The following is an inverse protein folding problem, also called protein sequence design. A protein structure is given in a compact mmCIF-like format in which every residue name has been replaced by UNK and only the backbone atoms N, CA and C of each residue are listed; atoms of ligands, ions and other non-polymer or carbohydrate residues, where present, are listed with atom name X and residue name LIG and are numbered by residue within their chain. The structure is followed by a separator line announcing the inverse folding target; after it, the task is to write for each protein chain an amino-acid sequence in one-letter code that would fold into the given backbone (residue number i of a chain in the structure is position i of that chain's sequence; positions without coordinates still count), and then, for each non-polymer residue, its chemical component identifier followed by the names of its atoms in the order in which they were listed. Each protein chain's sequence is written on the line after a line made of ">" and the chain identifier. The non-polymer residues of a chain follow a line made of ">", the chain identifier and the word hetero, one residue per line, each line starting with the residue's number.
data_IF_144234507283
#
_entry.id   IF_144234507283
#
_cell.length_a   1.000
_cell.length_b   1.000
_cell.length_c   1.000
_cell.angle_alpha   90.00
_cell.angle_beta   90.00
_cell.angle_gamma   90.00
#
_symmetry.space_group_name_H-M   'P 1'
#
loop_
_entity.id
_entity.type
_entity.pdbx_description
1 polymer ?
#
# COMPACT_ATOMS: atom_id res chain seq x y z
N UNK A 1 -34.38 17.33 -14.34
CA UNK A 1 -33.42 18.24 -13.33
C UNK A 1 -32.59 16.85 -12.15
N UNK A 2 -31.55 16.87 -12.39
CA UNK A 2 -30.61 16.05 -11.60
C UNK A 2 -30.50 16.57 -10.15
N UNK A 3 -31.39 16.42 -9.32
CA UNK A 3 -31.19 16.02 -7.81
C UNK A 3 -29.63 16.15 -7.59
N UNK A 4 -28.86 16.62 -7.60
CA UNK A 4 -26.89 16.56 -7.32
C UNK A 4 -27.03 15.71 -6.27
N UNK A 5 -26.05 15.01 -5.90
CA UNK A 5 -25.45 14.36 -4.67
C UNK A 5 -25.10 15.89 -4.06
N UNK A 6 -25.39 16.06 -2.85
CA UNK A 6 -25.08 17.11 -2.19
C UNK A 6 -23.59 17.55 -2.61
N UNK A 7 -23.36 19.14 -3.16
CA UNK A 7 -21.89 19.28 -3.29
C UNK A 7 -21.13 18.63 -2.46
N UNK A 8 -21.57 19.09 -0.83
CA UNK A 8 -21.09 18.54 0.06
C UNK A 8 -19.93 17.21 0.07
N UNK A 9 -21.08 15.88 0.22
CA UNK A 9 -20.94 14.92 -0.32
C UNK A 9 -19.66 14.32 -1.31
N UNK A 10 -19.58 15.37 -2.30
CA UNK A 10 -18.50 15.26 -3.19
C UNK A 10 -17.26 15.88 -3.02
N UNK A 11 -17.81 16.84 -2.31
CA UNK A 11 -16.14 17.50 -1.67
C UNK A 11 -15.50 17.01 -0.46
N UNK A 12 -16.58 16.41 0.22
CA UNK A 12 -16.24 15.87 1.40
C UNK A 12 -14.84 14.43 1.03
N UNK A 13 -15.61 13.69 -0.55
CA UNK A 13 -14.84 12.44 -1.19
C UNK A 13 -13.49 12.70 -1.63
N UNK A 14 -13.58 14.43 -2.50
CA UNK A 14 -12.43 14.58 -2.92
C UNK A 14 -11.80 15.32 -1.65
N UNK A 15 -11.92 15.97 -0.32
CA UNK A 15 -10.92 16.22 0.77
C UNK A 15 -10.77 15.04 1.46
N UNK A 16 -10.90 13.87 1.48
CA UNK A 16 -11.02 13.00 2.06
C UNK A 16 -9.60 11.90 0.87
N UNK A 17 -10.10 12.14 -0.24
CA UNK A 17 -9.22 11.45 -1.33
C UNK A 17 -7.52 12.47 -1.19
N UNK A 18 -7.58 13.95 -1.08
CA UNK A 18 -6.71 14.48 -0.65
C UNK A 18 -5.85 14.88 0.58
N UNK A 19 -6.53 14.15 1.63
CA UNK A 19 -5.85 13.94 2.94
C UNK A 19 -5.57 12.77 2.70
N UNK A 20 -6.10 11.55 1.90
CA UNK A 20 -5.49 9.96 1.90
C UNK A 20 -4.15 10.50 0.74
N UNK A 21 -4.10 10.88 -0.06
CA UNK A 21 -2.94 11.49 -0.95
C UNK A 21 -1.83 12.67 -0.35
N UNK A 22 -2.16 13.37 0.81
CA UNK A 22 -1.25 14.20 1.17
C UNK A 22 -0.55 13.55 2.52
N UNK A 23 -1.58 12.74 3.32
CA UNK A 23 -1.39 12.06 4.28
C UNK A 23 -0.07 10.79 3.54
N UNK A 24 -0.12 10.66 2.55
CA UNK A 24 0.57 9.66 1.82
C UNK A 24 1.93 10.40 1.40
N UNK A 25 2.13 11.54 1.17
CA UNK A 25 3.16 12.41 0.87
C UNK A 25 3.78 13.07 2.50
N UNK A 26 2.88 13.38 3.70
CA UNK A 26 3.80 14.04 4.99
C UNK A 26 4.35 13.05 5.21
N UNK A 27 5.47 14.01 6.02
CA UNK A 27 7.23 13.33 6.43
C UNK A 27 7.36 13.09 8.12
N UNK A 28 8.44 12.28 8.25
CA UNK A 28 9.40 11.88 9.40
C UNK A 28 8.84 11.68 10.20
N UNK A 29 8.45 10.68 10.97
CA UNK A 29 8.30 10.12 12.37
C UNK A 29 9.46 8.68 12.62
N UNK A 30 10.75 8.72 11.58
CA UNK A 30 11.75 7.47 12.03
C UNK A 30 12.89 8.31 11.89
N UNK A 31 14.04 8.40 12.77
CA UNK A 31 15.35 8.66 12.45
C UNK A 31 15.72 7.59 11.30
N UNK A 32 16.34 7.98 10.26
CA UNK A 32 16.87 6.99 9.53
C UNK A 32 17.67 5.71 10.27
N UNK A 33 17.95 5.11 9.45
CA UNK A 33 18.80 3.80 10.39
C UNK A 33 19.85 4.55 10.78
N UNK A 34 20.96 5.12 9.93
CA UNK A 34 22.25 5.95 10.09
C UNK A 34 22.18 6.90 12.16
N UNK A 35 20.38 7.20 12.10
CA UNK A 35 20.31 8.06 13.59
C UNK A 35 19.87 7.06 14.71
N UNK A 36 19.34 5.78 14.35
CA UNK A 36 19.36 4.99 15.21
C UNK A 36 20.42 4.78 16.37
N UNK A 37 19.50 4.95 17.84
CA UNK A 37 20.82 5.25 18.63
C UNK A 37 21.57 3.79 18.89
N UNK A 38 20.99 2.33 18.79
CA UNK A 38 21.69 1.26 18.52
C UNK A 38 22.13 1.12 17.56
N UNK A 39 21.79 1.30 15.94
CA UNK A 39 22.88 1.53 15.23
C UNK A 39 23.95 2.07 15.34
N UNK A 40 24.16 3.46 15.70
CA UNK A 40 24.87 4.65 16.24
C UNK A 40 26.53 3.91 17.24
N UNK A 41 25.86 3.21 18.03
CA UNK A 41 26.31 2.12 18.63
C UNK A 41 27.27 1.05 18.21
N UNK A 42 26.75 0.44 17.44
CA UNK A 42 26.94 -1.27 16.48
C UNK A 42 28.06 0.00 15.89
N UNK A 43 28.38 0.93 14.85
CA UNK A 43 29.01 2.02 14.25
C UNK A 43 30.12 2.03 14.96
N UNK A 44 29.94 2.60 16.52
CA UNK A 44 31.13 2.95 17.19
C UNK A 44 31.76 1.39 17.41
N UNK A 45 30.99 0.51 18.13
CA UNK A 45 32.18 -0.82 18.28
C UNK A 45 33.01 -1.15 16.87
N UNK A 46 32.04 -1.61 15.80
CA UNK A 46 32.59 -1.37 15.01
C UNK A 46 34.08 -0.50 14.32
N UNK A 47 33.81 0.52 15.08
CA UNK A 47 35.38 1.51 15.05
C UNK A 47 36.09 1.11 16.07
N UNK A 48 35.97 0.70 17.06
CA UNK A 48 36.39 0.71 18.25
C UNK A 48 37.56 -0.79 17.85
N UNK A 49 36.65 -1.44 17.62
CA UNK A 49 37.42 -2.74 16.88
C UNK A 49 38.02 -3.05 16.02
N UNK A 50 38.45 -1.91 14.89
CA UNK A 50 38.86 -1.65 13.97
C UNK A 50 40.44 -0.95 14.68
N UNK A 51 40.14 0.19 15.37
CA UNK A 51 41.29 0.72 16.09
C UNK A 51 42.04 -0.24 17.26
N UNK A 52 41.39 -1.10 17.82
CA UNK A 52 42.25 -2.37 18.27
C UNK A 52 43.10 -3.54 17.75
N UNK A 53 42.43 -3.78 16.55
CA UNK A 53 43.03 -4.64 15.83
C UNK A 53 44.21 -3.64 14.98
N UNK A 54 43.71 -2.96 14.84
CA UNK A 54 45.50 -2.06 14.31
C UNK A 54 46.46 -2.30 15.07
N UNK A 55 45.96 -1.78 16.30
CA UNK A 55 46.97 -1.63 17.31
C UNK A 55 47.23 -3.07 17.84
N UNK A 56 46.68 -3.94 18.06
CA UNK A 56 47.11 -4.97 18.18
C UNK A 56 48.57 -5.94 16.53
N UNK A 57 47.84 -5.26 15.73
CA UNK A 57 48.94 -5.39 14.73
C UNK A 57 50.37 -4.87 14.29
N UNK A 58 49.86 -3.67 15.05
CA UNK A 58 51.25 -2.59 15.11
C UNK A 58 52.01 -3.08 16.08
N UNK A 59 51.35 -3.33 16.92
CA UNK A 59 52.45 -4.17 17.95
C UNK A 59 53.05 -5.54 17.74
N UNK A 60 52.38 -6.32 17.12
CA UNK A 60 52.89 -7.54 16.68
C UNK A 60 53.64 -7.44 15.48
N UNK A 61 53.97 -6.58 14.59
CA UNK A 61 55.05 -6.05 13.47
C UNK A 61 56.15 -5.22 14.21
N UNK A 62 55.84 -4.54 15.13
CA UNK A 62 56.98 -3.99 16.51
C UNK A 62 57.91 -4.91 16.91
N UNK A 63 57.35 -6.24 17.57
CA UNK A 63 57.92 -7.30 18.16
C UNK A 63 58.60 -7.66 16.92
N UNK A 64 58.45 -8.10 15.62
CA UNK A 64 58.87 -8.74 15.05
C UNK A 64 60.18 -8.01 14.41
N UNK A 65 60.16 -6.75 14.34
CA UNK A 65 60.85 -5.67 13.88
C UNK A 65 61.81 -5.57 14.70
N UNK A 66 61.73 -5.65 15.83
CA UNK A 66 62.69 -5.44 16.87
C UNK A 66 63.58 -7.01 16.74
N UNK A 67 63.29 -8.11 16.19
CA UNK A 67 63.84 -9.36 16.30
C UNK A 67 63.68 -10.27 17.48
N UNK A 68 62.23 -10.17 18.48
CA UNK A 68 61.96 -10.24 19.43
C UNK A 68 61.38 -12.06 19.05
N UNK A 69 60.72 -11.93 17.66
CA UNK A 69 59.92 -13.22 17.31
C UNK A 69 60.71 -13.83 16.41
N UNK A 70 60.91 -15.34 16.42
CA UNK A 70 60.99 -16.11 14.72
C UNK A 70 60.05 -15.53 14.12
N UNK A 71 60.50 -15.66 12.50
CA UNK A 71 59.76 -15.83 11.12
C UNK A 71 59.01 -16.76 11.58
N UNK A 72 59.21 -17.46 11.66
CA UNK A 72 58.10 -18.90 11.88
C UNK A 72 56.49 -18.45 13.11
N UNK A 73 56.95 -17.67 14.05
CA UNK A 73 56.26 -17.56 15.08
C UNK A 73 55.65 -16.62 14.36
N UNK A 74 56.10 -15.46 13.94
CA UNK A 74 55.34 -14.67 13.22
C UNK A 74 54.39 -14.42 12.81
N UNK A 75 54.45 -15.31 11.58
CA UNK A 75 53.50 -16.26 10.43
C UNK A 75 52.85 -16.74 11.22
N UNK A 76 52.87 -17.86 12.49
CA UNK A 76 51.55 -18.44 12.97
C UNK A 76 50.56 -17.34 13.56
N UNK A 77 51.15 -16.46 14.34
CA UNK A 77 50.23 -15.41 15.21
C UNK A 77 49.70 -14.60 14.40
N UNK A 78 49.67 -14.44 13.17
CA UNK A 78 49.73 -13.72 12.25
C UNK A 78 48.26 -14.12 11.14
N UNK A 79 48.58 -15.78 11.08
CA UNK A 79 47.29 -16.22 10.67
C UNK A 79 46.00 -16.55 11.93
N UNK A 80 46.61 -16.83 13.02
CA UNK A 80 45.66 -16.92 13.97
C UNK A 80 45.20 -15.29 14.41
N UNK A 81 45.68 -14.32 14.43
CA UNK A 81 44.97 -13.01 14.38
C UNK A 81 44.17 -12.57 13.06
N UNK A 82 44.31 -12.79 11.71
CA UNK A 82 43.44 -12.95 11.13
C UNK A 82 42.24 -13.86 11.06
N UNK A 83 42.33 -14.85 11.70
CA UNK A 83 41.18 -15.89 11.81
C UNK A 83 40.54 -14.89 13.00
N UNK A 84 40.63 -14.85 14.33
CA UNK A 84 40.16 -13.94 15.13
C UNK A 84 39.55 -12.82 14.21
N UNK A 85 40.58 -12.13 14.12
CA UNK A 85 39.81 -10.31 13.36
C UNK A 85 38.50 -10.73 12.84
N UNK A 86 38.39 -12.04 11.31
CA UNK A 86 37.50 -12.45 10.62
C UNK A 86 36.18 -12.46 11.63
N UNK A 87 36.44 -13.87 12.44
CA UNK A 87 35.22 -14.01 13.45
C UNK A 87 34.44 -12.67 14.24
N UNK A 88 35.53 -11.72 14.52
CA UNK A 88 34.78 -10.55 14.82
C UNK A 88 34.15 -9.99 14.22
N UNK A 89 34.46 -9.44 13.28
CA UNK A 89 34.11 -8.40 12.01
C UNK A 89 32.49 -9.51 11.78
N UNK A 90 32.44 -10.81 11.74
CA UNK A 90 31.60 -11.22 11.18
C UNK A 90 30.28 -11.35 12.35
N UNK A 91 30.62 -11.40 13.64
CA UNK A 91 29.93 -11.60 14.55
C UNK A 91 29.48 -9.79 14.82
N UNK A 92 29.97 -8.58 14.63
CA UNK A 92 29.40 -7.35 14.15
C UNK A 92 28.35 -7.41 13.18
N UNK A 93 28.72 -7.91 12.09
CA UNK A 93 27.81 -7.89 11.03
C UNK A 93 26.78 -8.69 10.93
N UNK A 94 26.95 -10.03 11.66
CA UNK A 94 25.12 -10.72 11.89
C UNK A 94 24.64 -9.53 13.07
N UNK A 95 24.98 -8.94 13.72
CA UNK A 95 24.62 -8.10 14.70
C UNK A 95 23.70 -6.57 14.27
N UNK A 96 24.43 -6.08 13.35
CA UNK A 96 23.98 -5.44 12.16
C UNK A 96 22.61 -5.71 11.65
N UNK A 97 22.85 -6.71 10.70
CA UNK A 97 21.75 -7.80 10.18
C UNK A 97 20.48 -8.02 10.58
N UNK A 98 20.94 -8.29 11.89
CA UNK A 98 19.46 -8.58 12.89
C UNK A 98 18.92 -7.78 13.11
N UNK A 99 19.71 -6.53 13.63
CA UNK A 99 18.96 -5.18 13.86
C UNK A 99 18.61 -4.50 12.63
N UNK A 100 19.02 -4.26 11.40
CA UNK A 100 18.84 -3.68 10.54
C UNK A 100 16.82 -5.23 9.71
N UNK A 101 16.76 -5.99 10.70
CA UNK A 101 15.92 -6.90 10.13
C UNK A 101 14.41 -6.33 11.19
N UNK A 102 15.15 -6.53 12.40
CA UNK A 102 14.05 -5.50 13.34
C UNK A 102 13.59 -4.33 13.43
N UNK A 103 14.03 -3.58 12.48
CA UNK A 103 13.67 -2.41 11.84
C UNK A 103 13.17 -2.27 10.92
N UNK A 104 13.02 -3.65 10.10
CA UNK A 104 12.21 -4.13 8.66
C UNK A 104 10.55 -4.59 9.23
N UNK A 105 9.69 -3.74 8.66
CA UNK A 105 8.42 -4.21 8.88
C UNK A 105 8.05 -5.43 7.72
N UNK A 106 7.40 -6.58 8.31
CA UNK A 106 7.27 -7.57 7.25
C UNK A 106 8.66 -8.12 6.40
N UNK A 107 9.84 -7.38 6.96
CA UNK A 107 11.08 -7.70 6.05
C UNK A 107 11.16 -6.60 4.90
N UNK A 108 10.41 -5.83 5.31
CA UNK A 108 10.60 -4.59 4.18
C UNK A 108 11.42 -3.32 5.25
N UNK A 109 12.40 -2.62 4.62
CA UNK A 109 13.58 -1.94 5.37
C UNK A 109 12.88 -0.45 6.33
N UNK A 110 11.34 -0.51 6.10
CA UNK A 110 11.07 0.98 6.32
C UNK A 110 9.33 0.96 6.23
N UNK A 111 9.03 0.91 7.50
CA UNK A 111 7.73 1.08 7.60
C UNK A 111 6.60 2.03 7.00
N UNK A 112 7.68 3.19 7.13
CA UNK A 112 7.14 4.47 5.86
C UNK A 112 7.08 3.73 3.99
N UNK A 113 8.44 3.19 3.71
CA UNK A 113 7.77 2.78 2.21
C UNK A 113 6.57 1.53 2.48
N UNK A 114 6.41 0.55 3.47
CA UNK A 114 5.52 0.34 3.37
C UNK A 114 3.96 0.87 3.14
N UNK A 115 3.91 2.01 4.05
CA UNK A 115 2.77 3.13 3.94
C UNK A 115 2.55 3.83 2.71
N UNK A 116 3.94 3.83 2.00
CA UNK A 116 3.92 4.94 0.63
C UNK A 116 3.42 3.97 -0.16
N UNK A 117 3.88 2.51 -0.22
CA UNK A 117 3.31 1.79 -1.41
C UNK A 117 2.07 1.03 -1.05
N UNK A 118 1.85 1.13 0.08
CA UNK A 118 0.25 0.68 0.02
C UNK A 118 -0.60 1.72 0.00
N UNK A 119 -0.28 2.84 0.34
CA UNK A 119 -1.35 3.85 0.03
C UNK A 119 -1.07 4.00 -1.67
N UNK A 120 -0.32 4.08 -2.30
CA UNK A 120 -0.06 4.11 -3.90
C UNK A 120 -1.16 3.37 -4.30
N UNK A 121 -0.93 2.00 -3.72
CA UNK A 121 -2.49 0.89 -4.45
C UNK A 121 -3.34 1.26 -4.14
N UNK A 122 -3.84 1.72 -3.03
CA UNK A 122 -4.90 1.90 -2.54
C UNK A 122 -5.59 3.09 -2.97
N UNK A 123 -4.51 3.77 -3.58
CA UNK A 123 -5.39 5.35 -4.17
C UNK A 123 -5.59 4.57 -5.66
N UNK A 124 -4.66 3.62 -5.80
CA UNK A 124 -5.05 3.03 -7.65
C UNK A 124 -5.90 1.96 -7.66
N UNK A 125 -6.56 1.63 -6.47
CA UNK A 125 -7.44 0.65 -6.61
C UNK A 125 -9.08 1.51 -6.61
N UNK A 126 -8.90 2.82 -5.57
CA UNK A 126 -10.24 3.49 -5.28
C UNK A 126 -10.45 4.14 -6.82
N UNK A 127 -9.02 5.00 -8.19
CA UNK A 127 -9.30 5.22 -8.94
C UNK A 127 -9.66 4.17 -9.91
N UNK A 128 -9.56 3.31 -10.06
CA UNK A 128 -9.96 1.83 -10.90
C UNK A 128 -11.37 1.64 -10.41
N UNK A 129 -11.90 1.41 -8.73
CA UNK A 129 -13.28 0.95 -9.25
C UNK A 129 -14.20 2.70 -9.79
N UNK A 130 -13.87 3.78 -9.42
CA UNK A 130 -14.41 4.77 -9.81
C UNK A 130 -14.38 4.88 -11.89
N UNK A 131 -13.19 4.35 -12.38
CA UNK A 131 -13.44 4.21 -13.70
C UNK A 131 -14.11 3.10 -13.96
N UNK A 132 -14.46 2.05 -13.32
CA UNK A 132 -15.85 1.36 -13.71
C UNK A 132 -16.54 1.58 -13.41
N UNK A 133 -17.02 2.42 -12.14
CA UNK A 133 -18.32 3.06 -12.13
C UNK A 133 -19.01 3.49 -13.56
N UNK A 134 -17.72 4.88 -14.18
CA UNK A 134 -17.91 5.86 -15.34
C UNK A 134 -18.23 4.76 -16.23
N UNK A 135 -17.56 3.28 -16.46
CA UNK A 135 -17.33 2.78 -17.35
C UNK A 135 -19.01 1.89 -17.61
N UNK A 136 -19.84 1.14 -16.48
CA UNK A 136 -20.99 0.84 -15.73
C UNK A 136 -22.08 1.87 -16.53
N UNK A 137 -21.64 3.30 -16.42
CA UNK A 137 -22.38 3.88 -16.41
C UNK A 137 -23.03 4.08 -18.09
N UNK A 138 -21.53 4.52 -18.99
CA UNK A 138 -21.55 5.05 -20.04
C UNK A 138 -21.78 3.50 -20.80
N UNK A 139 -21.61 2.10 -20.73
CA UNK A 139 -22.04 1.08 -20.60
C UNK A 139 -23.55 0.61 -20.84
N UNK A 140 -24.07 1.50 -20.30
CA UNK A 140 -26.08 0.94 -20.08
C UNK A 140 -26.11 2.37 -20.81
N UNK A 141 -25.41 3.53 -21.27
CA UNK A 141 -26.09 4.20 -22.17
C UNK A 141 -25.61 3.66 -24.21
N UNK A 142 -25.57 2.61 -23.61
CA UNK A 142 -24.66 1.72 -25.37
C UNK A 142 -23.56 2.92 -25.54
N UNK A 143 -22.49 3.83 -24.95
CA UNK A 143 -21.69 4.27 -25.65
C UNK A 143 -20.61 4.03 -25.38
N UNK A 144 -20.06 2.95 -24.64
CA UNK A 144 -18.97 1.93 -24.47
C UNK A 144 -19.04 0.80 -25.57
N UNK A 145 -17.52 0.69 -26.27
CA UNK A 145 -17.50 -0.64 -27.23
C UNK A 145 -17.24 -1.43 -26.71
N UNK A 146 -17.76 -3.10 -26.55
CA UNK A 146 -17.20 -3.90 -25.54
C UNK A 146 -15.96 -4.40 -24.98
N UNK A 147 -15.22 -4.04 -25.31
CA UNK A 147 -14.07 -4.32 -24.63
C UNK A 147 -13.29 -3.18 -23.41
N UNK A 148 -14.13 -2.25 -24.02
CA UNK A 148 -13.87 -0.91 -22.40
C UNK A 148 -14.30 -1.63 -21.09
N UNK A 149 -15.24 -1.89 -21.13
CA UNK A 149 -15.49 -2.98 -19.54
C UNK A 149 -14.64 -3.81 -19.20
N UNK A 150 -13.72 -4.71 -20.15
CA UNK A 150 -12.72 -5.68 -19.69
C UNK A 150 -11.10 -4.83 -19.53
N UNK A 151 -11.04 -3.33 -19.95
CA UNK A 151 -10.02 -2.94 -19.41
C UNK A 151 -10.46 -2.25 -17.78
N UNK A 152 -11.45 -1.65 -17.70
CA UNK A 152 -12.09 -1.52 -16.08
C UNK A 152 -11.78 -2.87 -15.01
N UNK A 153 -12.01 -3.83 -15.49
CA UNK A 153 -11.67 -5.14 -14.72
C UNK A 153 -10.42 -5.55 -14.47
N UNK A 154 -9.34 -5.17 -15.28
CA UNK A 154 -8.26 -5.57 -15.37
C UNK A 154 -7.19 -4.46 -14.75
N UNK A 155 -7.83 -3.06 -14.44
CA UNK A 155 -7.42 -1.94 -13.29
C UNK A 155 -7.68 -2.43 -12.37
N UNK A 156 -8.89 -3.07 -12.17
CA UNK A 156 -9.19 -3.59 -10.36
C UNK A 156 -8.25 -4.43 -10.05
N UNK A 157 -7.73 -5.91 -11.19
CA UNK A 157 -6.84 -7.02 -10.58
C UNK A 157 -5.73 -6.97 -10.49
N UNK A 158 -5.16 -5.88 -11.27
CA UNK A 158 -3.51 -4.89 -10.68
C UNK A 158 -3.68 -4.27 -10.08
N UNK A 159 -5.08 -3.89 -9.45
CA UNK A 159 -4.64 -2.81 -8.27
C UNK A 159 -4.61 -3.22 -7.26
N UNK A 160 -5.91 -4.94 -6.99
CA UNK A 160 -5.85 -5.37 -6.11
C UNK A 160 -4.56 -6.47 -5.33
N UNK A 161 -3.86 -6.83 -6.84
CA UNK A 161 -2.66 -7.61 -6.94
C UNK A 161 -1.98 -6.66 -6.24
N UNK A 162 -1.61 -5.79 -6.50
CA UNK A 162 -0.47 -4.67 -5.51
C UNK A 162 -0.99 -4.65 -3.98
N UNK A 163 -2.43 -4.45 -3.77
CA UNK A 163 -2.82 -4.42 -2.66
C UNK A 163 -2.67 -5.57 -1.97
N UNK A 164 -2.88 -6.81 -1.70
CA UNK A 164 -2.48 -7.81 -1.39
C UNK A 164 -1.21 -8.28 -0.86
N UNK A 165 -0.06 -7.66 -2.49
CA UNK A 165 1.08 -7.75 -2.33
C UNK A 165 1.94 -6.53 -1.12
N UNK A 166 1.13 -5.76 -0.81
CA UNK A 166 1.42 -4.73 -0.12
C UNK A 166 1.27 -4.99 1.48
N UNK A 167 0.25 -6.22 1.60
CA UNK A 167 -0.81 -6.32 3.20
C UNK A 167 0.66 -7.31 3.32
N UNK A 168 0.61 -8.70 2.23
CA UNK A 168 0.71 -10.01 3.31
C UNK A 168 2.20 -10.54 2.71
N UNK A 169 3.05 -9.42 1.78
CA UNK A 169 4.33 -10.13 1.00
C UNK A 169 5.95 -9.58 1.57
N UNK A 170 6.59 -10.81 2.27
CA UNK A 170 7.90 -11.05 2.11
C UNK A 170 8.83 -11.10 1.04
N UNK A 171 9.95 -10.07 1.67
CA UNK A 171 10.63 -10.10 0.05
C UNK A 171 11.39 -10.76 -0.59
N UNK A 172 10.90 -12.13 -0.22
CA UNK A 172 11.76 -13.92 -0.56
C UNK A 172 10.78 -14.71 -1.57
N UNK A 173 9.28 -13.80 -1.76
CA UNK A 173 8.43 -14.77 -2.51
C UNK A 173 8.30 -14.04 -3.95
N UNK A 174 9.49 -12.90 -4.56
CA UNK A 174 9.04 -12.09 -5.63
C UNK A 174 9.52 -13.37 -6.79
N UNK A 175 10.30 -14.31 -5.64
CA UNK A 175 11.14 -14.76 -6.88
C UNK A 175 10.23 -16.14 -7.21
N UNK A 176 8.91 -16.55 -7.12
CA UNK A 176 8.57 -17.93 -7.17
C UNK A 176 7.36 -17.44 -8.26
N UNK A 177 7.62 -17.74 -9.17
CA UNK A 177 6.50 -17.86 -10.79
C UNK A 177 5.28 -18.42 -10.10
N UNK A 178 4.81 -19.65 -9.56
CA UNK A 178 4.33 -20.41 -9.58
C UNK A 178 3.51 -19.28 -8.19
N UNK A 179 3.87 -18.72 -7.18
CA UNK A 179 2.99 -17.65 -6.69
C UNK A 179 2.45 -16.59 -7.58
N UNK A 180 3.06 -16.09 -8.29
CA UNK A 180 2.71 -14.86 -9.42
C UNK A 180 1.28 -15.60 -10.23
N UNK A 181 1.10 -16.89 -10.07
CA UNK A 181 0.29 -17.46 -11.44
C UNK A 181 -0.88 -17.76 -10.60
N UNK A 182 -0.85 -18.10 -8.90
CA UNK A 182 -1.93 -18.86 -8.04
C UNK A 182 -2.67 -17.44 -7.75
N UNK A 183 -1.85 -16.38 -7.49
CA UNK A 183 -2.49 -15.23 -7.56
C UNK A 183 -2.84 -14.22 -8.08
N UNK A 184 -2.85 -14.37 -9.57
CA UNK A 184 -3.42 -13.87 -10.73
C UNK A 184 -4.70 -14.64 -10.83
N UNK A 185 -4.71 -15.99 -10.58
CA UNK A 185 -5.72 -16.69 -10.71
C UNK A 185 -6.68 -16.54 -9.53
N UNK A 186 -6.35 -15.79 -8.67
CA UNK A 186 -7.42 -15.68 -7.62
C UNK A 186 -8.21 -14.10 -8.20
N UNK A 187 -7.42 -13.32 -8.36
CA UNK A 187 -7.41 -11.81 -8.62
C UNK A 187 -8.82 -11.31 -9.59
N UNK A 188 -8.23 -12.18 -10.89
CA UNK A 188 -9.13 -12.00 -12.23
C UNK A 188 -10.88 -12.20 -11.43
N UNK A 189 -11.03 -13.47 -11.31
CA UNK A 189 -12.53 -13.84 -10.50
C UNK A 189 -13.08 -12.84 -9.51
N UNK A 190 -11.68 -12.58 -8.42
CA UNK A 190 -12.43 -11.60 -7.62
C UNK A 190 -12.78 -9.79 -8.28
N UNK A 191 -12.07 -9.89 -9.24
CA UNK A 191 -12.11 -8.12 -9.69
C UNK A 191 -13.46 -8.80 -10.30
N UNK A 192 -13.35 -9.36 -11.12
CA UNK A 192 -15.07 -9.45 -11.88
C UNK A 192 -16.16 -9.30 -11.09
N UNK A 193 -15.72 -10.20 -9.81
CA UNK A 193 -17.20 -9.85 -8.91
C UNK A 193 -17.18 -8.59 -8.18
N UNK A 194 -16.18 -7.78 -7.87
CA UNK A 194 -16.18 -7.09 -7.71
C UNK A 194 -16.92 -5.77 -8.56
N UNK A 195 -16.33 -5.72 -10.06
CA UNK A 195 -16.98 -4.81 -11.59
C UNK A 195 -18.49 -4.82 -10.98
N UNK A 196 -18.57 -6.46 -11.01
CA UNK A 196 -20.87 -6.91 -11.12
C UNK A 196 -21.24 -6.25 -10.13
N UNK A 197 -20.47 -6.07 -8.52
CA UNK A 197 -21.51 -5.51 -7.35
C UNK A 197 -20.98 -4.57 -7.77
N UNK A 198 -20.15 -3.41 -8.29
CA UNK A 198 -20.62 -1.85 -8.24
C UNK A 198 -21.70 -1.98 -9.13
N UNK A 199 -21.95 -2.52 -10.81
CA UNK A 199 -22.92 -2.44 -11.48
C UNK A 199 -24.40 -2.96 -10.99
N UNK A 200 -24.16 -3.67 -10.21
CA UNK A 200 -25.74 -4.43 -9.16
C UNK A 200 -25.80 -3.18 -8.87
N UNK A 201 -25.19 -2.82 -7.95
CA UNK A 201 -25.56 -2.05 -6.61
C UNK A 201 -26.11 -0.45 -7.51
N UNK A 202 -25.63 0.00 -8.54
CA UNK A 202 -26.02 0.72 -8.81
C UNK A 202 -27.18 0.36 -9.81
N UNK A 203 -27.26 -0.52 -10.28
CA UNK A 203 -28.83 -0.57 -11.31
C UNK A 203 -30.38 -0.43 -10.44
N UNK A 204 -29.65 -1.29 -9.24
CA UNK A 204 -30.91 -0.93 -7.79
C UNK A 204 -30.86 0.30 -7.64
N UNK A 205 -29.79 1.51 -7.42
CA UNK A 205 -30.44 2.74 -7.15
C UNK A 205 -30.87 3.73 -8.75
N UNK A 206 -30.21 3.20 -9.50
CA UNK A 206 -30.86 3.86 -10.67
C UNK A 206 -32.61 3.13 -11.12
N UNK A 207 -32.84 1.73 -11.31
CA UNK A 207 -34.02 1.48 -10.61
C UNK A 207 -35.25 2.07 -9.94
N UNK A 208 -34.37 2.27 -8.89
CA UNK A 208 -35.38 2.93 -7.48
C UNK A 208 -35.53 4.36 -7.60
N UNK A 209 -34.62 4.85 -7.87
CA UNK A 209 -34.97 6.58 -8.82
C UNK A 209 -35.86 6.63 -9.83
N UNK A 210 -36.07 5.54 -10.48
CA UNK A 210 -36.79 5.76 -11.73
C UNK A 210 -38.59 5.33 -11.51
N UNK A 211 -38.34 4.51 -10.65
CA UNK A 211 -39.72 4.16 -9.71
C UNK A 211 -40.19 5.50 -8.75
N UNK A 212 -39.09 6.19 -8.18
CA UNK A 212 -39.94 7.40 -7.69
C UNK A 212 -40.21 8.57 -8.72
N UNK A 213 -39.39 8.61 -9.87
CA UNK A 213 -39.60 9.44 -10.99
C UNK A 213 -40.89 9.07 -11.37
N UNK A 214 -41.55 7.65 -11.76
CA UNK A 214 -42.46 7.05 -12.14
C UNK A 214 -43.79 7.54 -11.30
N UNK A 215 -43.74 7.27 -9.88
CA UNK A 215 -44.53 7.92 -8.84
C UNK A 215 -45.17 8.81 -9.01
N UNK A 216 -44.30 9.97 -8.59
CA UNK A 216 -43.89 11.28 -9.04
C UNK A 216 -45.10 11.88 -9.90
N UNK A 217 -44.34 11.69 -10.86
CA UNK A 217 -45.43 11.53 -12.22
C UNK A 217 -46.88 11.11 -12.45
N UNK A 218 -47.29 9.88 -11.73
CA UNK A 218 -48.27 9.77 -11.94
C UNK A 218 -49.36 9.98 -11.31
N UNK A 219 -48.69 10.57 -9.64
CA UNK A 219 -49.46 11.48 -8.91
C UNK A 219 -49.73 12.61 -9.42
N UNK A 220 -48.50 13.61 -10.43
CA UNK A 220 -49.33 14.99 -10.71
C UNK A 220 -49.54 14.65 -11.94
N UNK A 221 -50.50 13.17 -12.68
CA UNK A 221 -51.16 13.53 -13.91
C UNK A 221 -52.14 12.75 -13.34
N UNK A 222 -52.80 12.01 -12.90
CA UNK A 222 -53.92 11.33 -12.21
C UNK A 222 -54.71 12.21 -11.29
N UNK A 223 -54.02 12.78 -10.29
CA UNK A 223 -54.64 13.92 -9.55
C UNK A 223 -55.75 15.09 -9.70
N UNK A 224 -56.90 15.46 -9.64
CA UNK A 224 -57.59 15.98 -9.91
C UNK A 224 -57.77 16.94 -9.29
N UNK A 225 -58.07 18.76 -9.90
CA UNK A 225 -57.05 19.45 -9.79
C UNK A 225 -58.07 20.14 -7.78
N UNK A 226 -59.27 19.77 -7.47
CA UNK A 226 -59.48 19.51 -6.51
C UNK A 226 -59.07 18.95 -5.22
N UNK A 227 -57.97 18.34 -5.33
CA UNK A 227 -57.55 17.31 -4.37
C UNK A 227 -55.70 17.97 -4.36
N UNK A 228 -55.64 19.15 -4.86
CA UNK A 228 -54.21 19.61 -4.79
C UNK A 228 -53.42 19.51 -3.20
N UNK A 229 -54.24 19.77 -2.13
CA UNK A 229 -53.74 19.71 -0.91
C UNK A 229 -53.37 18.18 -0.65
N UNK A 230 -54.10 17.60 -1.50
CA UNK A 230 -53.23 15.98 -0.93
C UNK A 230 -52.67 15.27 -1.83
N UNK A 231 -52.43 15.96 -2.86
CA UNK A 231 -51.31 15.55 -3.92
C UNK A 231 -49.83 16.35 -3.23
N UNK A 232 -50.16 17.60 -2.49
CA UNK A 232 -48.89 17.97 -2.01
C UNK A 232 -48.39 17.00 -0.82
N UNK A 233 -49.33 16.57 0.60
CA UNK A 233 -48.63 15.73 1.18
C UNK A 233 -48.77 14.74 1.19
N UNK A 234 -49.30 14.07 0.10
CA UNK A 234 -48.31 12.96 -0.75
C UNK A 234 -47.00 13.16 -1.40
N UNK A 235 -46.58 14.05 -2.05
CA UNK A 235 -45.25 14.35 -2.15
C UNK A 235 -44.16 14.61 -1.00
N UNK A 236 -45.16 15.44 0.43
CA UNK A 236 -44.09 15.83 1.47
C UNK A 236 -43.48 14.17 1.97
N UNK A 237 -44.71 13.20 2.42
CA UNK A 237 -44.48 11.95 2.85
C UNK A 237 -43.51 11.08 1.95
N UNK A 238 -43.67 11.43 0.36
CA UNK A 238 -42.64 10.66 -0.28
C UNK A 238 -41.16 11.56 -0.23
N UNK A 239 -41.12 12.52 -0.25
CA UNK A 239 -39.85 13.42 0.29
C UNK A 239 -39.26 13.07 1.84
N UNK A 240 -39.88 13.08 2.89
CA UNK A 240 -39.19 12.94 3.91
C UNK A 240 -38.94 11.33 3.96
N UNK A 241 -39.75 10.34 3.48
CA UNK A 241 -39.02 9.05 3.29
C UNK A 241 -37.87 8.56 2.87
N UNK A 242 -37.67 9.58 1.99
CA UNK A 242 -36.75 9.48 1.09
C UNK A 242 -35.08 9.97 1.72
N UNK A 243 -35.24 11.00 2.86
CA UNK A 243 -34.29 11.16 3.83
C UNK A 243 -33.39 9.87 4.50
#
# INVERSE_FOLDING_TARGET
>A
MVKGRSKITSIIAVVLLLIGITASFSHSFFTPFKENPASLELNKERSQLKKEWNKKETSHDSVFKNNLISKNDYFLIKNRNEKERKADFIAISKRRKKIGIEFSFNGRNSLHYWLKSFGFSLTFFIVSCFLAFKDAILYRKGLLKWYEPKAAISFIAISLFWLYHSIFMTARDYFNITYLLVLLGVMFPLSYFIYHFIIRVFSIEGKLLENIRNLVSHVLNYTKEEKEDEKWELLEKVADNGK
#
